data_IF_978799757117
#
_entry.id   IF_978799757117
#
_cell.length_a   1.000
_cell.length_b   1.000
_cell.length_c   1.000
_cell.angle_alpha   90.00
_cell.angle_beta   90.00
_cell.angle_gamma   90.00
#
_symmetry.space_group_name_H-M   'P 1'
#
loop_
_entity.id
_entity.type
_entity.pdbx_description
1 polymer ?
#
# COMPACT_ATOMS: atom_id res chain seq x y z
N UNK A 1 -4.57 -9.68 -7.75
CA UNK A 1 -4.20 -10.23 -5.96
C UNK A 1 -4.56 -9.91 -4.96
N UNK A 2 -3.85 -10.71 -3.69
CA UNK A 2 -4.66 -10.50 -2.29
C UNK A 2 -3.79 -9.00 -2.05
N UNK A 3 -2.93 -8.11 -2.63
CA UNK A 3 -2.67 -6.85 -2.25
C UNK A 3 -3.93 -5.84 -2.68
N UNK A 4 -3.78 -6.18 -4.02
CA UNK A 4 -5.12 -5.22 -5.00
C UNK A 4 -6.37 -5.47 -3.82
N UNK A 5 -6.66 -6.68 -3.87
CA UNK A 5 -8.20 -6.79 -2.94
C UNK A 5 -7.92 -6.45 -1.60
N UNK A 6 -7.06 -6.05 -0.94
CA UNK A 6 -6.63 -5.60 0.29
C UNK A 6 -6.64 -4.05 0.24
N UNK A 7 -6.32 -3.42 -1.04
CA UNK A 7 -6.53 -2.22 -1.39
C UNK A 7 -7.80 -1.57 -1.86
N UNK A 8 -8.35 -2.27 -2.41
CA UNK A 8 -9.94 -2.16 -3.05
C UNK A 8 -10.60 -1.61 -1.52
N UNK A 9 -10.61 -2.73 -0.55
CA UNK A 9 -11.14 -3.29 -0.04
C UNK A 9 -11.33 -1.76 1.45
N UNK A 10 -10.08 -1.49 1.61
CA UNK A 10 -9.77 -0.05 2.46
C UNK A 10 -10.11 0.93 1.83
N UNK A 11 -9.99 0.99 0.33
CA UNK A 11 -10.54 2.27 -0.19
C UNK A 11 -11.96 2.30 -0.02
N UNK A 12 -12.98 1.40 -0.51
CA UNK A 12 -14.26 1.25 -0.36
C UNK A 12 -14.92 1.37 1.13
N UNK A 13 -14.09 0.76 2.17
CA UNK A 13 -14.39 1.08 3.64
C UNK A 13 -14.53 3.27 4.19
N UNK A 14 -13.18 3.12 3.28
CA UNK A 14 -12.79 4.57 3.72
C UNK A 14 -14.02 5.35 3.40
N UNK A 15 -14.48 5.33 1.65
CA UNK A 15 -15.35 5.73 0.97
C UNK A 15 -16.83 6.08 1.74
N UNK A 16 -17.22 4.75 2.17
CA UNK A 16 -18.25 4.77 3.25
C UNK A 16 -18.43 5.14 4.40
N UNK A 17 -16.98 5.61 4.65
CA UNK A 17 -16.82 6.50 5.84
C UNK A 17 -16.39 8.03 6.22
N UNK A 18 -16.33 8.31 4.41
CA UNK A 18 -15.60 9.47 3.98
C UNK A 18 -15.84 10.71 5.55
N UNK A 19 -17.12 11.30 6.05
CA UNK A 19 -17.19 11.98 7.12
C UNK A 19 -16.10 11.97 8.16
N UNK A 20 -15.93 11.02 8.37
CA UNK A 20 -15.16 10.41 9.27
C UNK A 20 -13.35 10.89 8.96
N UNK A 21 -13.53 9.60 8.00
CA UNK A 21 -11.74 10.05 7.59
C UNK A 21 -11.42 11.39 7.55
N UNK A 22 -12.32 12.79 6.77
CA UNK A 22 -11.69 13.56 6.80
C UNK A 22 -12.06 14.50 7.92
N UNK A 23 -12.85 13.84 9.00
CA UNK A 23 -12.95 14.93 10.35
C UNK A 23 -11.47 14.36 11.12
N UNK A 24 -11.14 13.27 10.69
CA UNK A 24 -9.84 12.88 11.78
C UNK A 24 -8.80 13.65 11.10
N UNK A 25 -8.97 13.47 9.82
CA UNK A 25 -7.54 14.05 8.87
C UNK A 25 -7.32 15.56 9.43
N UNK A 26 -8.54 16.44 9.33
CA UNK A 26 -8.61 17.98 9.21
C UNK A 26 -8.46 18.26 11.09
N UNK A 27 -7.91 17.18 11.86
CA UNK A 27 -8.11 17.23 13.15
C UNK A 27 -6.93 17.55 13.93
N UNK A 28 -6.91 17.81 15.24
CA UNK A 28 -5.43 18.51 15.85
C UNK A 28 -4.99 16.78 15.84
N UNK A 29 -5.71 15.22 16.00
CA UNK A 29 -4.87 14.39 16.13
C UNK A 29 -4.40 13.59 14.62
N UNK A 30 -4.27 14.62 13.58
CA UNK A 30 -3.94 14.37 12.47
C UNK A 30 -2.34 13.42 12.32
N UNK A 31 -1.69 13.93 13.42
CA UNK A 31 0.21 13.15 13.56
C UNK A 31 -0.58 11.15 13.53
N UNK A 32 -1.52 11.64 14.69
CA UNK A 32 -1.31 9.75 15.05
C UNK A 32 -2.33 9.52 13.94
N UNK A 33 -2.97 9.65 13.01
CA UNK A 33 -3.88 9.23 11.78
C UNK A 33 -3.11 8.68 11.01
N UNK A 34 -2.18 9.72 10.82
CA UNK A 34 -0.99 9.61 9.47
C UNK A 34 -0.34 8.21 10.11
N UNK A 35 0.20 8.49 11.52
CA UNK A 35 1.45 6.84 12.28
C UNK A 35 0.42 5.58 12.00
N UNK A 36 -0.86 5.78 12.31
CA UNK A 36 -1.83 4.67 12.36
C UNK A 36 -1.94 4.58 11.05
N UNK A 37 -1.95 5.17 9.58
CA UNK A 37 -2.04 4.79 8.44
C UNK A 37 -1.08 4.16 7.57
N UNK A 38 0.58 4.34 8.54
CA UNK A 38 1.61 4.16 7.93
C UNK A 38 1.80 2.39 8.52
N UNK A 39 1.21 2.32 9.86
CA UNK A 39 1.40 0.94 10.53
C UNK A 39 0.38 -0.23 9.53
N UNK A 40 -0.93 1.01 9.22
CA UNK A 40 -1.69 -0.09 8.35
C UNK A 40 -1.08 -0.66 6.62
N UNK A 41 -0.67 0.61 6.27
CA UNK A 41 0.20 0.04 5.40
C UNK A 41 1.13 -0.86 5.40
N UNK A 42 2.44 -0.75 6.57
CA UNK A 42 3.37 -1.90 6.57
C UNK A 42 2.88 -2.66 7.22
N UNK A 43 1.80 -3.49 7.47
CA UNK A 43 1.43 -4.24 7.97
C UNK A 43 0.57 -5.48 7.07
N UNK A 44 -0.16 -4.04 5.69
CA UNK A 44 -0.83 -4.96 4.63
C UNK A 44 0.75 -5.37 3.32
N UNK A 45 1.02 -4.25 3.26
CA UNK A 45 2.60 -5.04 2.23
C UNK A 45 3.11 -5.86 3.45
N UNK A 46 3.68 -5.97 4.31
CA UNK A 46 4.52 -7.57 4.82
C UNK A 46 3.60 -8.28 5.14
N UNK A 47 2.59 -8.53 5.28
CA UNK A 47 1.64 -9.69 5.08
C UNK A 47 1.63 -9.84 3.51
N UNK A 48 1.54 -9.18 2.57
CA UNK A 48 1.70 -9.69 1.28
C UNK A 48 2.87 -10.04 0.83
N UNK A 49 3.39 -9.37 1.05
CA UNK A 49 4.68 -9.69 0.51
C UNK A 49 5.67 -10.89 1.34
N UNK A 50 5.09 -11.58 2.38
CA UNK A 50 5.38 -13.14 3.20
C UNK A 50 4.54 -14.02 2.17
N UNK A 51 3.26 -13.43 1.75
CA UNK A 51 2.01 -14.82 1.27
C UNK A 51 2.96 -15.21 -0.12
N UNK A 52 3.41 -13.46 -1.02
CA UNK A 52 3.81 -13.77 -2.53
C UNK A 52 4.89 -14.18 -2.69
N UNK A 53 5.92 -13.93 -1.61
CA UNK A 53 7.20 -14.31 -1.80
C UNK A 53 7.68 -15.24 -0.43
N UNK A 54 7.99 -16.68 -0.87
CA UNK A 54 8.41 -17.47 0.93
C UNK A 54 9.58 -16.56 0.89
N UNK A 55 9.86 -16.74 2.29
CA UNK A 55 10.82 -15.83 3.41
C UNK A 55 12.33 -16.41 2.43
N UNK A 56 12.51 -17.59 2.10
CA UNK A 56 14.16 -18.39 1.39
C UNK A 56 14.21 -17.55 0.21
N UNK A 57 13.11 -16.75 -0.59
CA UNK A 57 13.85 -16.66 -2.26
C UNK A 57 13.63 -15.02 -1.86
N UNK A 58 13.83 -14.37 -1.03
CA UNK A 58 14.34 -13.34 -0.85
C UNK A 58 15.01 -12.50 0.15
N UNK A 59 16.30 -12.41 0.20
CA UNK A 59 16.87 -12.13 1.09
C UNK A 59 16.35 -10.60 2.22
N UNK A 60 16.93 -11.14 3.54
CA UNK A 60 16.11 -9.67 4.26
C UNK A 60 16.60 -8.35 3.81
N UNK A 61 17.99 -8.36 3.51
CA UNK A 61 17.62 -6.86 3.29
C UNK A 61 17.24 -6.16 2.14
N UNK A 62 17.13 -7.28 1.13
CA UNK A 62 16.27 -7.17 -0.08
C UNK A 62 14.75 -7.00 0.25
N UNK A 63 14.42 -7.67 1.25
CA UNK A 63 13.16 -7.91 1.93
C UNK A 63 12.60 -7.05 2.45
N UNK A 64 13.24 -6.26 3.25
CA UNK A 64 13.17 -5.09 3.81
C UNK A 64 12.93 -4.10 3.01
N UNK A 65 13.97 -3.31 1.79
CA UNK A 65 14.09 -2.49 0.68
C UNK A 65 12.65 -2.50 0.19
N UNK A 66 12.25 -3.77 -0.29
CA UNK A 66 11.00 -3.67 -0.70
C UNK A 66 9.90 -3.31 -0.12
N UNK A 67 9.81 -3.89 1.23
CA UNK A 67 8.55 -3.59 1.73
C UNK A 67 8.58 -2.08 2.28
N UNK A 68 9.62 -1.10 2.74
CA UNK A 68 9.80 0.16 2.64
C UNK A 68 9.66 0.89 1.61
N UNK A 69 9.93 0.45 0.38
CA UNK A 69 9.39 1.39 -0.89
C UNK A 69 7.95 1.16 -0.92
N UNK A 70 7.14 0.11 -1.03
CA UNK A 70 6.00 -0.21 -1.35
C UNK A 70 4.91 0.42 -0.69
N UNK A 71 5.64 0.57 0.96
CA UNK A 71 4.52 1.05 1.83
C UNK A 71 4.37 2.69 1.82
N UNK A 72 5.45 3.00 1.78
CA UNK A 72 5.63 4.45 1.22
C UNK A 72 4.91 4.58 0.35
N UNK A 73 4.89 4.18 -1.20
CA UNK A 73 4.01 4.44 -1.82
C UNK A 73 2.51 4.43 -1.68
N UNK A 74 2.43 3.22 -1.35
CA UNK A 74 1.38 2.86 -0.88
C UNK A 74 0.44 4.33 0.39
N UNK A 75 1.46 4.47 1.00
CA UNK A 75 0.85 5.61 2.46
C UNK A 75 0.52 6.99 1.78
N UNK A 76 1.69 7.07 0.40
CA UNK A 76 1.69 8.79 -0.25
C UNK A 76 0.39 8.84 -0.92
N UNK A 77 -0.18 7.50 -1.51
CA UNK A 77 -1.30 7.61 -2.38
C UNK A 77 -2.37 7.56 -1.56
N UNK A 78 -2.12 7.01 -0.50
CA UNK A 78 -3.44 7.66 0.49
C UNK A 78 -3.94 9.28 1.15
N UNK A 79 -2.75 9.47 1.32
CA UNK A 79 -2.39 10.87 2.26
C UNK A 79 -2.76 11.87 1.09
N UNK A 80 -2.71 11.72 -0.26
CA UNK A 80 -2.90 12.37 -1.52
C UNK A 80 -4.32 12.37 -1.82
N UNK A 81 -4.85 11.16 -1.38
CA UNK A 81 -6.14 10.76 -2.04
C UNK A 81 -7.02 11.62 -0.86
N UNK A 82 -6.67 11.49 0.30
CA UNK A 82 -7.54 11.99 1.61
C UNK A 82 -7.40 13.24 1.18
N UNK A 83 -6.11 14.11 1.04
CA UNK A 83 -6.08 15.50 1.27
C UNK A 83 -6.35 15.98 -0.30
N UNK A 84 -7.12 15.40 -1.37
CA UNK A 84 -7.60 15.84 -2.58
C UNK A 84 -9.18 15.77 -2.31
N UNK A 85 -9.82 15.09 -1.17
CA UNK A 85 -10.90 15.21 -0.47
C UNK A 85 -11.37 13.50 -1.09
N UNK A 86 -10.72 12.75 -1.17
CA UNK A 86 -11.02 11.07 -1.28
C UNK A 86 -12.16 10.74 -3.01
N UNK A 87 -12.10 11.31 -3.27
CA UNK A 87 -12.46 11.22 -5.16
C UNK A 87 -12.22 9.97 -5.51
N UNK A 88 -13.71 9.90 -5.81
CA UNK A 88 -14.11 8.30 -6.26
C UNK A 88 -13.36 7.43 -7.53
N UNK A 89 -12.85 8.33 -8.62
CA UNK A 89 -11.59 7.84 -9.48
C UNK A 89 -10.86 7.45 -8.91
N UNK A 90 -10.17 7.08 -7.49
CA UNK A 90 -9.01 6.29 -6.82
C UNK A 90 -9.17 4.92 -7.20
N UNK A 91 -10.50 4.44 -7.09
CA UNK A 91 -10.34 2.85 -7.56
C UNK A 91 -9.92 2.79 -8.66
N UNK A 92 -10.54 3.35 -10.10
CA UNK A 92 -10.00 2.98 -11.08
C UNK A 92 -8.73 3.22 -11.34
N UNK A 93 -7.99 4.42 -10.87
CA UNK A 93 -6.58 4.96 -11.17
C UNK A 93 -5.99 3.69 -10.03
N UNK A 94 -6.07 3.22 -9.35
CA UNK A 94 -5.63 1.68 -8.60
C UNK A 94 -5.95 0.65 -9.62
N UNK A 95 -6.58 0.10 -9.81
CA UNK A 95 -7.10 -0.71 -10.96
C UNK A 95 -6.34 -0.78 -12.27
N UNK A 96 -5.85 0.55 -12.04
CA UNK A 96 -4.84 0.61 -13.71
C UNK A 96 -3.35 0.26 -13.40
N UNK A 97 -2.85 1.08 -12.35
CA UNK A 97 -1.41 1.05 -11.83
C UNK A 97 -1.24 -0.69 -11.31
N UNK A 98 -1.69 -1.23 -10.92
CA UNK A 98 -2.03 -3.02 -10.82
C UNK A 98 -2.09 -3.18 -12.19
N UNK A 99 -2.43 -3.19 -13.52
CA UNK A 99 -2.85 -3.49 -15.00
C UNK A 99 -1.18 -3.41 -15.34
N UNK A 100 -0.80 -2.11 -15.00
CA UNK A 100 0.67 -1.40 -15.78
C UNK A 100 1.44 -2.18 -14.59
N UNK A 101 1.96 -2.66 -13.54
CA UNK A 101 2.74 -3.17 -12.42
C UNK A 101 2.64 -4.76 -12.72
N UNK A 102 1.86 -5.26 -13.43
CA UNK A 102 1.69 -6.88 -13.77
C UNK A 102 2.65 -7.09 -13.82
N UNK A 103 3.23 -8.73 -13.02
CA UNK A 103 4.42 -9.52 -13.31
C UNK A 103 5.83 -8.67 -12.58
N UNK A 104 5.67 -7.16 -11.85
CA UNK A 104 6.40 -6.73 -11.20
C UNK A 104 7.18 -7.06 -9.93
N UNK A 105 6.41 -8.22 -9.44
CA UNK A 105 6.97 -9.15 -7.98
C UNK A 105 7.86 -9.83 -8.59
N UNK A 106 7.19 -10.52 -9.32
CA UNK A 106 8.58 -11.57 -10.35
C UNK A 106 10.05 -11.24 -10.78
N UNK A 107 9.84 -10.19 -11.49
CA UNK A 107 10.96 -9.64 -11.51
C UNK A 107 12.20 -9.11 -10.63
N UNK A 108 11.24 -8.52 -9.73
CA UNK A 108 11.84 -8.43 -8.40
C UNK A 108 12.72 -9.25 -7.76
N UNK A 109 12.28 -10.49 -7.85
CA UNK A 109 12.58 -11.83 -7.19
C UNK A 109 14.07 -11.94 -7.91
N UNK A 110 13.54 -11.92 -9.54
CA UNK A 110 14.73 -12.53 -10.36
C UNK A 110 16.08 -11.39 -10.28
N UNK A 111 15.78 -10.15 -10.09
CA UNK A 111 17.17 -9.31 -9.98
C UNK A 111 17.24 -9.47 -8.52
N UNK A 112 16.94 -9.88 -7.79
CA UNK A 112 17.38 -10.24 -6.22
C UNK A 112 18.01 -11.40 -6.28
N UNK A 113 17.67 -12.37 -7.09
CA UNK A 113 18.36 -13.96 -7.63
C UNK A 113 19.83 -13.09 -8.44
N UNK A 114 19.34 -12.61 -9.25
CA UNK A 114 21.32 -12.09 -10.04
C UNK A 114 21.83 -11.54 -8.83
N UNK A 115 21.71 -10.31 -8.17
CA UNK A 115 22.47 -9.93 -7.04
C UNK A 115 23.21 -11.04 -6.01
N UNK A 116 22.44 -12.50 -5.49
CA UNK A 116 22.61 -13.36 -4.57
C UNK A 116 22.85 -14.65 -5.18
#
# INVERSE_FOLDING_TARGET
>A
STLDECCEMAFRYALQNRSAVMHIYHSVNRDLFEESTMRLCEYAVTTYIDTAFPQHQLPEADRKAVIRFIKCQLFGMCIDWISGGMQDEALEELRRISRLCHGLPELIIERSREDH
#
